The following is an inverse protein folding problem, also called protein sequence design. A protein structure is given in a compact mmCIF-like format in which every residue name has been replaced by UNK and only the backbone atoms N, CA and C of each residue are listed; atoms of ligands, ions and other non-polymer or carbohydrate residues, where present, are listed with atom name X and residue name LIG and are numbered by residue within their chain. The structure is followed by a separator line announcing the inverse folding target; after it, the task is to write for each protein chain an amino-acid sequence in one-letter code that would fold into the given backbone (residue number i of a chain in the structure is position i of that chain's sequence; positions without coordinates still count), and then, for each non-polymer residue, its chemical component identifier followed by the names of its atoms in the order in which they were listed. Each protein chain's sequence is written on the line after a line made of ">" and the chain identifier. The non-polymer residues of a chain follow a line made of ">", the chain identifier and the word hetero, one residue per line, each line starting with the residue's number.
data_IF_289376888823
#
_entry.id   IF_289376888823
#
_cell.length_a   1.000
_cell.length_b   1.000
_cell.length_c   1.000
_cell.angle_alpha   90.00
_cell.angle_beta   90.00
_cell.angle_gamma   90.00
#
_symmetry.space_group_name_H-M   'P 1'
#
loop_
_entity.id
_entity.type
_entity.pdbx_description
1 polymer ?
#
# COMPACT_ATOMS: atom_id res chain seq x y z
N UNK A 1 -25.08 -8.28 3.35
CA UNK A 1 -23.72 -7.43 2.28
C UNK A 1 -22.44 -7.18 3.05
N UNK A 2 -22.38 -6.74 4.19
CA UNK A 2 -21.09 -6.30 4.96
C UNK A 2 -20.47 -7.58 5.01
N UNK A 3 -20.52 -9.04 5.09
CA UNK A 3 -20.32 -10.35 5.55
C UNK A 3 -19.18 -10.39 3.89
N UNK A 4 -20.16 -9.87 2.31
CA UNK A 4 -19.65 -10.08 1.04
C UNK A 4 -18.67 -8.92 0.96
N UNK A 5 -18.90 -7.50 1.34
CA UNK A 5 -17.94 -6.26 1.59
C UNK A 5 -16.21 -7.01 2.00
N UNK A 6 -16.16 -7.56 3.38
CA UNK A 6 -15.13 -7.90 3.93
C UNK A 6 -14.44 -8.91 3.62
N UNK A 7 -15.11 -9.89 2.96
CA UNK A 7 -14.62 -11.11 2.01
C UNK A 7 -14.31 -10.38 1.20
N UNK A 8 -14.78 -9.63 0.29
CA UNK A 8 -13.89 -8.98 -1.03
C UNK A 8 -12.64 -7.95 -0.73
N UNK A 9 -12.46 -7.26 -0.07
CA UNK A 9 -11.73 -6.27 0.92
C UNK A 9 -10.92 -7.03 1.46
N UNK A 10 -10.90 -7.95 2.27
CA UNK A 10 -9.62 -8.90 2.55
C UNK A 10 -8.89 -9.88 1.57
N UNK A 11 -9.14 -10.15 0.79
CA UNK A 11 -9.15 -10.71 -0.40
C UNK A 11 -8.53 -10.00 -1.89
N UNK A 12 -8.54 -8.61 -1.64
CA UNK A 12 -8.50 -7.42 -2.59
C UNK A 12 -8.95 -7.99 -4.08
N UNK A 13 -10.33 -8.32 -3.60
CA UNK A 13 -11.31 -8.47 -5.00
C UNK A 13 -11.17 -10.06 -5.28
N UNK A 14 -10.61 -11.12 -4.25
CA UNK A 14 -10.14 -12.18 -4.80
C UNK A 14 -8.94 -12.23 -5.73
N UNK A 15 -8.16 -11.46 -5.50
CA UNK A 15 -6.67 -11.53 -6.28
C UNK A 15 -5.82 -11.94 -5.14
N UNK A 16 -6.14 -11.97 -3.81
CA UNK A 16 -4.97 -12.97 -2.74
C UNK A 16 -5.11 -13.88 -2.59
N UNK A 17 -3.76 -14.60 -2.20
CA UNK A 17 -3.47 -15.84 -2.16
C UNK A 17 -4.40 -16.49 -0.93
N UNK A 18 -5.07 -15.64 -0.22
CA UNK A 18 -6.34 -16.01 1.05
C UNK A 18 -7.31 -16.42 0.25
N UNK A 19 -7.67 -16.31 -1.27
CA UNK A 19 -8.85 -16.34 -2.02
C UNK A 19 -8.61 -18.31 -2.17
N UNK A 20 -9.88 -18.60 -1.69
CA UNK A 20 -9.58 -20.19 -1.88
C UNK A 20 -10.77 -20.75 -2.64
N UNK A 21 -11.43 -22.03 -2.82
CA UNK A 21 -12.10 -22.46 -3.00
C UNK A 21 -13.47 -22.32 -2.12
N UNK A 22 -13.39 -22.13 -1.05
CA UNK A 22 -14.32 -22.06 0.40
C UNK A 22 -14.50 -20.64 0.29
N UNK A 23 -13.74 -19.66 -0.05
CA UNK A 23 -14.12 -18.26 -0.23
C UNK A 23 -15.19 -18.16 -1.63
N UNK A 24 -14.95 -18.65 -2.56
CA UNK A 24 -15.88 -18.60 -3.72
C UNK A 24 -16.90 -19.46 -3.61
N UNK A 25 -17.30 -20.42 -2.56
CA UNK A 25 -17.96 -21.27 -2.54
C UNK A 25 -19.31 -20.49 -1.34
N UNK A 26 -18.32 -19.54 -0.73
CA UNK A 26 -19.08 -18.72 0.29
C UNK A 26 -19.73 -17.55 -0.61
N UNK A 27 -19.29 -16.85 -1.37
CA UNK A 27 -19.55 -16.40 -2.33
C UNK A 27 -20.79 -16.26 -3.18
N UNK A 28 -20.64 -17.49 -3.85
CA UNK A 28 -21.76 -18.16 -4.78
C UNK A 28 -23.09 -17.90 -3.59
N UNK A 29 -22.85 -18.36 -2.42
CA UNK A 29 -23.93 -19.03 -1.30
C UNK A 29 -24.51 -17.18 -1.40
N UNK A 30 -23.58 -16.06 -1.14
CA UNK A 30 -23.99 -15.36 -0.38
C UNK A 30 -24.73 -14.29 -1.90
N UNK A 31 -24.70 -14.48 -2.91
CA UNK A 31 -25.16 -13.92 -4.03
C UNK A 31 -26.41 -14.70 -4.24
N UNK A 32 -26.74 -16.03 -4.00
CA UNK A 32 -28.45 -16.16 -4.29
C UNK A 32 -29.18 -15.99 -2.94
N UNK A 33 -28.44 -14.99 -2.14
CA UNK A 33 -29.40 -14.30 -1.46
C UNK A 33 -30.18 -12.73 -1.88
N UNK A 34 -29.53 -12.75 -2.98
CA UNK A 34 -30.21 -11.58 -3.90
C UNK A 34 -29.53 -10.02 -3.68
N UNK A 35 -27.93 -10.24 -2.81
CA UNK A 35 -27.18 -8.82 -2.81
C UNK A 35 -27.04 -8.53 -4.35
N UNK A 36 -26.85 -7.05 -4.87
CA UNK A 36 -26.27 -6.53 -5.56
C UNK A 36 -24.60 -6.16 -5.41
N UNK A 37 -23.80 -7.28 -6.18
CA UNK A 37 -22.65 -7.57 -5.77
C UNK A 37 -21.91 -6.23 -6.10
N UNK A 38 -22.51 -5.82 -7.09
CA UNK A 38 -21.94 -4.46 -7.84
C UNK A 38 -22.26 -2.81 -7.01
N UNK A 39 -23.03 -2.65 -6.43
CA UNK A 39 -23.12 -1.79 -5.82
C UNK A 39 -22.47 -1.58 -4.32
N UNK A 40 -22.00 -3.23 -3.96
CA UNK A 40 -21.32 -3.41 -2.97
C UNK A 40 -19.44 -2.71 -3.50
N UNK A 41 -19.42 -3.30 -4.63
CA UNK A 41 -17.85 -2.83 -5.27
C UNK A 41 -18.03 -1.10 -5.49
N UNK A 42 -18.90 -0.46 -6.05
CA UNK A 42 -19.39 0.81 -6.66
C UNK A 42 -19.12 1.99 -4.97
N UNK A 43 -20.07 1.45 -4.49
CA UNK A 43 -19.92 1.91 -3.05
C UNK A 43 -18.37 2.37 -2.54
N UNK A 44 -17.20 0.71 -2.77
CA UNK A 44 -16.65 0.46 -2.08
C UNK A 44 -14.80 1.26 -2.97
N UNK A 45 -15.21 0.81 -4.41
CA UNK A 45 -14.11 1.39 -5.12
C UNK A 45 -14.48 2.13 -5.73
N UNK A 46 -15.90 2.73 -6.41
CA UNK A 46 -16.09 3.62 -7.19
C UNK A 46 -16.40 4.89 -6.86
N UNK A 47 -16.29 5.32 -5.53
CA UNK A 47 -16.76 6.49 -4.80
C UNK A 47 -16.25 7.25 -4.04
N UNK A 48 -15.30 7.82 -5.13
CA UNK A 48 -13.78 8.54 -4.72
C UNK A 48 -14.67 9.87 -4.74
N UNK A 49 -14.09 10.86 -4.06
CA UNK A 49 -14.02 12.43 -4.38
C UNK A 49 -13.06 12.78 -5.77
N UNK A 50 -13.29 13.75 -6.49
CA UNK A 50 -12.22 13.90 -6.84
C UNK A 50 -11.01 14.26 -6.45
N UNK A 51 -11.08 15.08 -5.82
CA UNK A 51 -9.65 15.41 -5.00
C UNK A 51 -8.96 14.15 -4.76
N UNK A 52 -9.37 13.49 -4.47
CA UNK A 52 -8.64 11.59 -4.30
C UNK A 52 -7.87 11.17 -5.32
N UNK A 53 -8.85 11.23 -6.58
CA UNK A 53 -8.25 10.70 -7.75
C UNK A 53 -7.40 11.90 -8.05
N UNK A 54 -7.22 13.16 -8.12
CA UNK A 54 -5.66 13.94 -8.40
C UNK A 54 -4.96 14.06 -7.43
N UNK A 55 -4.92 13.71 -6.37
CA UNK A 55 -3.77 13.00 -5.22
C UNK A 55 -3.38 11.89 -6.01
N UNK A 56 -4.27 10.67 -6.08
CA UNK A 56 -3.56 9.43 -6.67
C UNK A 56 -2.97 9.67 -8.16
N UNK A 57 -3.49 10.42 -8.92
CA UNK A 57 -2.54 11.23 -10.32
C UNK A 57 -0.69 11.51 -9.96
N UNK A 58 -1.27 12.29 -9.04
CA UNK A 58 -0.25 13.19 -8.32
C UNK A 58 1.08 12.36 -8.27
N UNK A 59 0.23 11.68 -6.63
CA UNK A 59 1.55 10.73 -6.31
C UNK A 59 2.33 9.64 -6.89
N UNK A 60 1.16 8.56 -8.26
CA UNK A 60 1.95 8.25 -9.16
C UNK A 60 2.85 8.55 -10.16
N UNK A 61 2.80 9.95 -10.16
CA UNK A 61 3.68 10.65 -10.84
C UNK A 61 5.26 11.22 -10.30
N UNK A 62 5.10 10.52 -8.62
CA UNK A 62 5.72 10.92 -7.92
C UNK A 62 6.90 9.45 -7.12
N UNK A 63 6.62 8.39 -8.60
CA UNK A 63 7.26 7.49 -8.35
C UNK A 63 8.66 7.51 -8.81
N UNK A 64 9.58 7.29 -7.57
CA UNK A 64 11.00 6.74 -7.86
C UNK A 64 11.39 4.87 -7.72
N UNK A 65 11.48 4.91 -8.86
CA UNK A 65 12.00 3.91 -8.72
C UNK A 65 13.75 3.91 -8.79
N UNK A 66 14.21 2.39 -7.89
CA UNK A 66 15.34 1.88 -7.61
C UNK A 66 15.49 0.36 -8.41
N UNK A 67 16.13 0.52 -9.57
CA UNK A 67 15.72 -0.60 -10.72
C UNK A 67 16.95 -1.99 -10.22
N UNK A 68 17.81 -1.50 -9.72
CA UNK A 68 19.01 -2.38 -9.00
C UNK A 68 18.70 -3.45 -7.98
N UNK A 69 17.52 -2.90 -7.28
CA UNK A 69 16.61 -3.23 -5.91
C UNK A 69 14.99 -3.70 -6.16
N UNK A 70 15.04 -3.55 -6.96
CA UNK A 70 13.34 -3.92 -7.54
C UNK A 70 12.46 -3.34 -6.86
N UNK A 71 12.73 -1.83 -6.47
CA UNK A 71 11.90 -1.10 -5.20
C UNK A 71 11.32 0.05 -5.92
N UNK A 72 10.43 0.62 -5.19
CA UNK A 72 9.78 2.12 -5.60
C UNK A 72 9.36 2.45 -4.56
N UNK A 73 9.47 4.01 -4.47
CA UNK A 73 9.15 5.11 -3.53
C UNK A 73 8.25 5.78 -3.87
N UNK A 74 7.61 6.96 -2.95
CA UNK A 74 6.62 7.79 -3.53
C UNK A 74 6.81 8.55 -2.12
N UNK A 75 6.94 9.78 -1.92
CA UNK A 75 6.74 10.96 -1.15
C UNK A 75 5.90 11.73 -1.10
N UNK A 76 5.16 12.19 -0.43
CA UNK A 76 4.16 13.55 0.12
C UNK A 76 4.49 14.04 1.23
N UNK A 77 4.81 15.63 0.74
CA UNK A 77 4.78 16.41 1.99
C UNK A 77 3.40 17.11 2.47
N UNK A 78 2.94 17.49 3.65
CA UNK A 78 2.02 18.34 3.84
C UNK A 78 1.68 19.26 3.16
N UNK A 79 2.38 19.86 2.52
CA UNK A 79 1.99 20.99 1.33
C UNK A 79 1.51 20.40 -0.16
N UNK A 80 1.90 19.50 -0.10
CA UNK A 80 1.61 18.71 -1.52
C UNK A 80 -0.19 17.91 -0.97
N UNK A 81 0.05 17.59 0.24
CA UNK A 81 -1.20 16.71 0.10
C UNK A 81 -2.57 18.03 0.87
N UNK A 82 -2.34 19.17 1.32
CA UNK A 82 -3.20 20.23 1.54
C UNK A 82 -3.32 20.97 -0.20
N UNK A 83 -2.93 20.95 -1.10
CA UNK A 83 -2.88 21.02 -2.01
C UNK A 83 -4.19 20.13 -2.82
N UNK A 84 -4.58 18.73 -2.29
CA UNK A 84 -5.95 18.25 -2.42
C UNK A 84 -6.77 18.02 -1.55
N UNK A 85 -7.12 18.92 -0.51
CA UNK A 85 -7.27 18.61 0.33
C UNK A 85 -7.52 17.43 1.07
N UNK A 86 -6.55 16.74 1.18
CA UNK A 86 -6.51 15.57 2.01
C UNK A 86 -7.00 15.33 3.23
N UNK A 87 -7.66 14.30 2.79
CA UNK A 87 -8.18 13.94 4.31
C UNK A 87 -7.62 11.72 4.51
N UNK A 88 -8.27 11.80 5.90
CA UNK A 88 -7.40 10.62 6.24
C UNK A 88 -8.27 9.12 5.58
N UNK A 89 -7.49 8.58 4.98
CA UNK A 89 -8.24 7.69 3.73
C UNK A 89 -7.57 8.12 2.16
N UNK A 90 -7.59 9.13 2.01
CA UNK A 90 -7.68 9.54 0.59
C UNK A 90 -6.45 8.71 -0.06
N UNK A 91 -4.85 8.05 0.66
CA UNK A 91 -3.72 7.54 0.01
C UNK A 91 -3.88 6.19 0.49
N UNK A 92 -5.13 5.75 0.65
CA UNK A 92 -5.44 4.38 1.18
C UNK A 92 -4.81 3.71 -0.45
N UNK A 93 -4.46 2.26 -0.41
CA UNK A 93 -4.34 1.66 -1.66
C UNK A 93 -3.28 2.19 -2.46
N UNK A 94 -2.90 3.72 -2.38
CA UNK A 94 -1.98 4.33 -3.52
C UNK A 94 -0.58 3.25 -3.57
N UNK A 95 0.07 3.04 -2.53
CA UNK A 95 0.58 1.99 -2.40
C UNK A 95 1.25 1.14 -3.25
N UNK A 96 0.31 0.42 -3.63
CA UNK A 96 0.19 -0.86 -4.02
C UNK A 96 -0.18 -0.73 -5.62
N UNK A 97 -0.01 0.49 -6.32
CA UNK A 97 0.47 0.66 -7.58
C UNK A 97 2.28 0.69 -7.79
N UNK A 98 2.39 0.64 -7.06
CA UNK A 98 4.20 0.60 -6.92
C UNK A 98 4.17 -1.06 -7.46
N UNK A 99 3.64 -1.87 -6.60
CA UNK A 99 3.82 -3.19 -6.68
C UNK A 99 3.32 -3.51 -8.36
N UNK A 100 2.50 -2.67 -9.04
CA UNK A 100 1.79 -3.11 -10.03
C UNK A 100 2.73 -3.10 -11.05
N UNK A 101 4.15 -2.31 -10.71
CA UNK A 101 5.13 -1.93 -12.07
C UNK A 101 5.56 -3.36 -11.91
N UNK A 102 6.19 -4.07 -13.36
CA UNK A 102 7.12 -4.97 -13.84
C UNK A 102 8.27 -5.02 -12.88
N UNK A 103 8.64 -5.82 -12.26
CA UNK A 103 9.62 -6.38 -11.49
C UNK A 103 9.80 -6.03 -10.13
N UNK A 104 9.45 -4.47 -9.86
CA UNK A 104 8.60 -4.00 -8.38
C UNK A 104 8.20 -4.98 -7.32
N UNK A 105 9.03 -5.06 -6.44
CA UNK A 105 8.77 -6.67 -5.30
C UNK A 105 8.39 -5.39 -3.84
N UNK A 106 9.04 -4.13 -3.94
CA UNK A 106 8.72 -3.43 -2.78
C UNK A 106 8.48 -2.09 -3.15
N UNK A 107 7.44 -2.14 -2.33
CA UNK A 107 7.31 -0.26 -2.85
C UNK A 107 6.98 0.26 -1.23
N UNK A 108 7.07 1.63 -1.22
CA UNK A 108 6.56 2.56 0.06
C UNK A 108 6.16 4.01 -0.42
N UNK A 109 5.69 4.06 0.54
CA UNK A 109 5.22 5.61 0.60
C UNK A 109 5.16 6.04 1.63
N UNK A 110 5.99 7.29 1.70
CA UNK A 110 6.19 8.53 3.25
C UNK A 110 5.38 9.41 2.94
N UNK A 111 4.42 9.72 3.93
CA UNK A 111 3.88 10.83 3.91
C UNK A 111 3.87 11.73 5.30
N UNK A 112 4.51 13.12 5.10
CA UNK A 112 4.30 13.74 6.07
C UNK A 112 2.77 14.35 6.87
N UNK A 113 3.01 14.17 8.08
CA UNK A 113 1.96 14.39 9.26
C UNK A 113 1.83 15.47 9.71
N UNK A 114 1.68 16.39 9.45
CA UNK A 114 1.83 17.64 10.19
C UNK A 114 1.63 18.11 11.74
N UNK A 115 0.02 17.59 11.80
CA UNK A 115 -0.33 17.75 13.38
C UNK A 115 0.17 16.75 13.89
N UNK A 116 0.70 15.54 13.69
CA UNK A 116 1.43 14.68 14.45
C UNK A 116 2.89 14.94 14.31
N UNK A 117 3.48 15.89 13.66
CA UNK A 117 4.98 16.28 13.18
C UNK A 117 5.48 14.66 13.57
N UNK A 118 4.49 13.59 12.41
CA UNK A 118 5.62 12.56 11.95
C UNK A 118 5.63 12.74 10.67
N UNK A 119 6.42 11.49 10.11
CA UNK A 119 6.20 11.06 8.90
C UNK A 119 5.73 9.55 8.88
N UNK A 120 4.51 9.18 7.75
CA UNK A 120 3.80 8.01 8.23
C UNK A 120 4.33 7.30 6.94
N UNK A 121 4.43 5.96 6.93
CA UNK A 121 5.34 5.00 6.34
C UNK A 121 4.47 3.76 6.20
N UNK A 122 3.92 3.55 4.92
CA UNK A 122 3.48 2.33 4.24
C UNK A 122 4.60 1.82 3.78
N UNK A 123 4.57 0.54 3.87
CA UNK A 123 5.12 -0.72 3.00
C UNK A 123 4.56 -2.02 2.52
N UNK A 124 4.58 -2.86 1.50
CA UNK A 124 4.14 -3.38 0.85
C UNK A 124 4.73 -3.88 0.24
N UNK A 125 5.01 -5.35 -0.22
CA UNK A 125 5.73 -6.30 -0.57
C UNK A 125 4.99 -7.38 -1.70
N UNK A 126 5.84 -8.24 -2.40
CA UNK A 126 5.41 -9.33 -3.29
C UNK A 126 6.32 -10.40 -2.60
N UNK A 127 6.07 -11.31 -2.86
CA UNK A 127 6.63 -12.83 -2.63
C UNK A 127 7.22 -12.56 -0.98
N UNK A 128 8.50 -13.50 -1.21
CA UNK A 128 8.85 -13.29 0.31
C UNK A 128 9.98 -12.33 1.07
N UNK A 129 10.04 -11.23 0.58
CA UNK A 129 10.37 -9.67 0.79
C UNK A 129 9.49 -9.64 2.00
N UNK A 130 9.85 -9.29 3.43
CA UNK A 130 9.19 -9.51 4.74
C UNK A 130 9.22 -8.33 4.73
N UNK A 131 8.65 -7.48 4.67
CA UNK A 131 8.38 -5.90 5.00
C UNK A 131 7.67 -5.53 6.91
N UNK A 132 7.34 -6.45 6.78
CA UNK A 132 7.13 -6.70 8.78
C UNK A 132 8.67 -6.49 9.23
N UNK A 133 9.73 -7.84 8.93
CA UNK A 133 10.64 -7.42 9.56
C UNK A 133 11.30 -6.44 9.31
N UNK A 134 11.31 -5.64 7.94
CA UNK A 134 12.16 -4.32 7.76
C UNK A 134 11.57 -3.37 8.25
N UNK A 135 10.32 -2.72 8.53
CA UNK A 135 9.76 -1.98 8.93
C UNK A 135 10.22 -2.05 10.86
N UNK A 136 10.25 -3.25 11.49
CA UNK A 136 10.51 -3.27 13.02
C UNK A 136 11.97 -3.15 13.17
N UNK A 137 12.89 -3.64 11.89
CA UNK A 137 14.48 -3.19 12.53
C UNK A 137 14.65 -2.21 11.79
N UNK A 138 13.96 -1.64 10.76
CA UNK A 138 14.43 0.32 10.15
C UNK A 138 13.77 1.24 10.87
N UNK A 139 12.25 1.26 11.36
CA UNK A 139 11.25 2.65 11.61
C UNK A 139 11.04 1.99 13.24
N UNK A 140 11.35 0.64 13.86
CA UNK A 140 9.88 0.34 15.12
C UNK A 140 8.82 0.36 14.67
N UNK A 141 8.30 0.03 13.41
CA UNK A 141 7.29 -0.48 13.09
C UNK A 141 6.95 -1.82 13.47
N UNK A 142 5.79 -2.29 12.01
CA UNK A 142 5.23 -3.69 11.85
C UNK A 142 4.26 -3.28 11.18
N UNK A 143 3.44 -4.99 10.89
CA UNK A 143 2.91 -4.87 10.61
C UNK A 143 2.41 -6.49 10.29
N UNK A 144 1.77 -6.94 8.87
CA UNK A 144 2.17 -8.58 8.19
C UNK A 144 3.46 -8.57 7.23
N UNK A 145 3.29 -9.51 6.82
CA UNK A 145 4.98 -9.89 6.17
C UNK A 145 4.55 -9.25 4.70
N UNK A 146 3.66 -9.19 4.34
CA UNK A 146 3.73 -8.29 2.98
C UNK A 146 3.03 -7.44 3.25
N UNK A 147 2.35 -6.52 4.33
CA UNK A 147 1.72 -5.39 4.46
C UNK A 147 2.04 -4.89 5.93
N UNK A 148 3.29 -3.48 6.12
CA UNK A 148 3.49 -3.16 7.39
C UNK A 148 3.48 -1.81 7.38
N UNK A 149 3.52 -0.76 8.43
CA UNK A 149 3.76 0.54 9.04
C UNK A 149 4.37 0.75 9.81
N UNK A 150 5.28 2.05 9.86
CA UNK A 150 5.46 2.57 10.43
C UNK A 150 5.21 4.10 10.66
N UNK A 151 6.20 4.79 11.24
CA UNK A 151 6.38 5.84 11.78
C UNK A 151 7.25 6.64 12.53
N UNK A 152 8.34 7.69 11.72
CA UNK A 152 9.39 8.37 11.25
C UNK A 152 9.24 9.87 11.87
N UNK A 153 10.39 10.09 13.31
CA UNK A 153 10.21 11.83 14.13
C UNK A 153 10.73 12.31 13.12
N UNK A 154 11.53 11.96 11.97
CA UNK A 154 12.51 12.90 11.47
C UNK A 154 11.84 13.43 10.37
N UNK A 155 12.83 14.49 9.28
CA UNK A 155 11.91 15.09 8.66
C UNK A 155 12.09 14.02 6.88
N UNK A 156 10.85 14.70 6.23
CA UNK A 156 10.82 13.36 5.42
C UNK A 156 12.02 13.29 4.30
N UNK A 157 12.76 13.95 3.96
CA UNK A 157 14.25 13.82 3.31
C UNK A 157 14.96 13.04 4.11
N UNK A 158 15.10 13.40 5.42
CA UNK A 158 15.95 12.18 6.15
C UNK A 158 15.44 11.02 6.66
N UNK A 159 13.92 10.47 6.74
CA UNK A 159 13.54 9.53 6.37
C UNK A 159 13.75 8.71 5.38
N UNK A 160 13.93 9.57 4.13
CA UNK A 160 14.18 8.69 2.65
C UNK A 160 15.32 8.51 2.72
N UNK A 161 16.41 8.84 3.59
CA UNK A 161 17.86 9.39 3.00
C UNK A 161 18.09 7.62 4.40
N UNK A 162 17.39 7.94 5.14
CA UNK A 162 17.66 6.37 6.43
C UNK A 162 17.25 5.27 5.85
N UNK A 163 15.96 5.34 4.83
CA UNK A 163 15.28 4.56 4.15
C UNK A 163 16.35 3.75 2.80
N UNK A 164 16.84 4.78 2.44
CA UNK A 164 17.72 4.25 1.04
C UNK A 164 19.51 3.62 1.66
N UNK A 165 19.70 4.06 2.37
CA UNK A 165 20.95 3.56 3.09
C UNK A 165 20.46 2.29 3.41
N UNK A 166 19.42 1.99 4.18
CA UNK A 166 18.83 0.84 4.98
C UNK A 166 19.06 -0.43 3.83
N UNK A 167 17.95 0.16 2.75
CA UNK A 167 18.40 -1.15 1.72
C UNK A 167 19.18 -1.74 1.01
N UNK A 168 20.74 -1.50 1.43
CA UNK A 168 21.82 -1.36 1.15
C UNK A 168 21.85 -3.11 1.85
N UNK A 169 21.28 -3.41 2.79
CA UNK A 169 21.81 -4.86 3.85
C UNK A 169 20.76 -5.89 2.66
N UNK A 170 19.49 -5.01 2.32
CA UNK A 170 18.08 -6.27 1.86
C UNK A 170 18.88 -6.18 0.57
N UNK A 171 19.88 -6.16 0.16
CA UNK A 171 20.13 -6.00 -1.32
C UNK A 171 19.77 -7.54 -2.22
N UNK A 172 20.30 -8.28 -1.30
CA UNK A 172 20.61 -9.97 -2.05
C UNK A 172 18.98 -10.77 -2.01
N UNK A 173 17.84 -10.20 -0.80
CA UNK A 173 16.67 -10.47 -0.24
C UNK A 173 15.56 -9.37 -1.65
N UNK A 174 16.12 -8.55 -2.50
CA UNK A 174 15.46 -7.74 -2.73
C UNK A 174 15.15 -8.15 -4.32
N UNK A 175 17.04 -8.55 -5.00
CA UNK A 175 17.22 -9.34 -6.07
C UNK A 175 17.11 -10.25 -6.79
N UNK A 176 16.83 -11.40 -5.91
CA UNK A 176 16.04 -12.36 -5.95
C UNK A 176 15.10 -12.78 -6.70
N UNK A 177 15.51 -13.89 -8.37
CA UNK A 177 14.19 -13.62 -9.05
C UNK A 177 13.29 -14.44 -8.36
N UNK A 178 12.06 -13.99 -8.60
CA UNK A 178 10.79 -14.81 -8.90
C UNK A 178 10.80 -15.72 -9.90
N UNK A 179 11.38 -17.28 -9.38
CA UNK A 179 11.11 -18.16 -10.07
C UNK A 179 9.14 -17.89 -10.64
#
# INVERSE_FOLDING_TARGET
>A
RSLYAGIMTDTGSFKFPSTTELTHLVISNLLKTGISHSDIHNHIYDNNKFERVQLLSFALSKIKIIENLNTCYISLSQKELNKFNYEKGDTEGIVNYGLSIKNIKFAVIFMENSNDNVIRISLRSRGDFDVNQFSKNIFGGGGHKNAAGAISKKSLDNTINYFLDSLKNYKESLKSKHI
#
